data_IF_635579530935
#
_entry.id   IF_635579530935
#
_cell.length_a   1.000
_cell.length_b   1.000
_cell.length_c   1.000
_cell.angle_alpha   90.00
_cell.angle_beta   90.00
_cell.angle_gamma   90.00
#
_symmetry.space_group_name_H-M   'P 1'
#
loop_
_entity.id
_entity.type
_entity.pdbx_description
1 polymer ?
#
# COMPACT_ATOMS: atom_id res chain seq x y z
N UNK A 1 -15.87 -0.03 -16.31
CA UNK A 1 -16.56 0.76 -16.09
C UNK A 1 -17.61 0.92 -17.13
N UNK A 2 -18.83 0.81 -16.06
CA UNK A 2 -19.94 0.60 -16.26
C UNK A 2 -20.89 0.90 -17.61
N UNK A 3 -21.85 0.03 -18.36
CA UNK A 3 -23.12 -0.33 -19.68
C UNK A 3 -23.97 1.08 -19.57
N UNK A 4 -23.86 2.50 -18.73
CA UNK A 4 -24.90 2.96 -18.53
C UNK A 4 -24.45 4.68 -19.18
N UNK A 5 -23.21 4.32 -20.09
CA UNK A 5 -22.84 5.71 -20.76
C UNK A 5 -23.75 5.82 -22.27
N UNK A 6 -24.09 4.49 -22.82
CA UNK A 6 -25.16 4.38 -23.85
C UNK A 6 -26.30 5.23 -24.22
N UNK A 7 -26.94 5.62 -23.19
CA UNK A 7 -28.25 6.15 -22.93
C UNK A 7 -28.37 7.82 -23.41
N UNK A 8 -26.77 8.32 -22.88
CA UNK A 8 -26.99 9.79 -23.29
C UNK A 8 -27.02 10.09 -24.36
N UNK A 9 -26.42 10.03 -25.60
CA UNK A 9 -26.57 9.74 -26.71
C UNK A 9 -27.99 10.22 -27.72
N UNK A 10 -28.87 10.20 -27.51
CA UNK A 10 -30.22 10.24 -28.22
C UNK A 10 -30.75 11.34 -27.86
N UNK A 11 -30.93 12.36 -27.30
CA UNK A 11 -31.35 13.74 -26.82
C UNK A 11 -31.16 14.75 -27.37
N UNK A 12 -30.19 15.40 -28.28
CA UNK A 12 -29.94 16.79 -29.05
C UNK A 12 -30.15 16.67 -29.96
N UNK A 13 -31.05 16.90 -30.56
CA UNK A 13 -31.81 16.75 -32.07
C UNK A 13 -32.20 18.68 -32.38
N UNK A 14 -30.85 18.77 -33.07
CA UNK A 14 -30.76 20.01 -33.79
C UNK A 14 -30.81 20.31 -34.86
N UNK A 15 -32.20 20.60 -35.13
CA UNK A 15 -32.75 21.28 -36.32
C UNK A 15 -31.84 22.81 -36.64
N UNK A 16 -31.45 22.50 -37.83
CA UNK A 16 -30.79 23.67 -38.81
C UNK A 16 -29.87 23.14 -39.80
N UNK A 17 -30.21 23.58 -40.41
CA UNK A 17 -29.66 23.50 -42.07
C UNK A 17 -27.80 24.57 -42.08
N UNK A 18 -27.61 23.41 -41.65
CA UNK A 18 -25.59 23.53 -41.29
C UNK A 18 -25.31 23.04 -42.28
N UNK A 19 -24.20 22.47 -43.07
CA UNK A 19 -23.27 21.88 -43.57
C UNK A 19 -22.51 20.95 -42.80
N UNK A 20 -23.27 19.60 -43.11
CA UNK A 20 -22.66 18.00 -42.78
C UNK A 20 -20.93 18.25 -42.14
N UNK A 21 -20.37 18.63 -43.27
CA UNK A 21 -18.86 19.01 -43.34
C UNK A 21 -18.44 20.05 -42.24
N UNK A 22 -19.08 21.03 -42.02
CA UNK A 22 -18.72 21.59 -40.78
C UNK A 22 -18.85 20.73 -39.28
N UNK A 23 -20.16 20.19 -39.25
CA UNK A 23 -20.42 19.48 -37.92
C UNK A 23 -19.39 18.79 -37.64
N UNK A 24 -18.69 17.92 -38.81
CA UNK A 24 -17.65 16.90 -38.79
C UNK A 24 -16.61 17.48 -38.55
N UNK A 25 -15.79 18.43 -38.45
CA UNK A 25 -14.83 19.23 -38.37
C UNK A 25 -14.80 19.70 -36.81
N UNK A 26 -15.68 20.01 -36.29
CA UNK A 26 -15.99 20.32 -35.11
C UNK A 26 -16.61 19.44 -34.05
N UNK A 27 -16.27 17.87 -34.68
CA UNK A 27 -16.50 16.98 -33.63
C UNK A 27 -14.92 16.36 -33.63
N UNK A 28 -14.62 16.42 -34.96
CA UNK A 28 -12.78 16.16 -35.15
C UNK A 28 -12.20 17.11 -34.04
N UNK A 29 -12.42 18.21 -34.27
CA UNK A 29 -10.88 18.75 -33.30
C UNK A 29 -11.19 18.95 -32.15
N UNK A 30 -12.83 18.81 -31.35
CA UNK A 30 -13.16 18.87 -29.77
C UNK A 30 -12.58 17.37 -29.17
N UNK A 31 -12.49 16.05 -30.04
CA UNK A 31 -12.12 15.08 -29.71
C UNK A 31 -10.76 15.61 -30.03
N UNK A 32 -9.75 15.57 -30.63
CA UNK A 32 -8.23 16.18 -30.93
C UNK A 32 -8.27 16.87 -29.54
N UNK A 33 -8.93 17.89 -29.45
CA UNK A 33 -8.25 18.58 -28.18
C UNK A 33 -8.78 17.63 -26.54
N UNK A 34 -9.47 17.01 -26.50
CA UNK A 34 -9.81 15.82 -25.37
C UNK A 34 -8.79 15.17 -25.23
N UNK A 35 -8.31 14.40 -26.59
CA UNK A 35 -7.19 13.38 -26.66
C UNK A 35 -5.94 14.20 -25.99
N UNK A 36 -5.75 15.36 -26.58
CA UNK A 36 -4.45 16.42 -26.04
C UNK A 36 -4.31 16.45 -24.52
N UNK A 37 -5.38 16.71 -23.82
CA UNK A 37 -5.72 17.30 -22.72
C UNK A 37 -5.54 15.57 -21.90
N UNK A 38 -5.99 14.80 -21.92
CA UNK A 38 -6.28 13.29 -21.72
C UNK A 38 -4.45 13.00 -21.27
N UNK A 39 -3.30 13.06 -22.53
CA UNK A 39 -2.18 13.08 -22.78
C UNK A 39 -1.25 13.83 -21.68
N UNK A 40 -1.87 15.01 -20.78
CA UNK A 40 -1.06 15.50 -19.91
C UNK A 40 -1.05 14.67 -19.02
N UNK A 41 -1.72 13.98 -18.84
CA UNK A 41 -2.49 13.44 -16.58
C UNK A 41 -1.09 12.43 -16.34
N UNK A 42 -0.09 11.78 -17.48
CA UNK A 42 0.55 10.65 -16.83
C UNK A 42 2.17 11.38 -16.61
N UNK A 43 1.94 12.42 -15.69
CA UNK A 43 3.19 12.51 -14.89
C UNK A 43 3.06 11.78 -13.86
N UNK A 44 4.14 10.34 -13.67
CA UNK A 44 4.29 10.13 -12.01
C UNK A 44 5.34 10.90 -11.68
N UNK A 45 4.29 11.58 -10.33
CA UNK A 45 5.86 11.80 -9.39
C UNK A 45 6.76 11.25 -9.21
N UNK A 46 8.18 11.44 -8.91
CA UNK A 46 8.93 10.36 -8.07
C UNK A 46 8.26 10.57 -6.63
N UNK A 47 7.48 9.30 -6.83
CA UNK A 47 6.95 8.91 -5.26
C UNK A 47 8.15 8.71 -4.60
N UNK A 48 8.40 9.59 -3.44
CA UNK A 48 9.56 9.63 -2.40
C UNK A 48 9.27 8.09 -1.91
N UNK A 49 10.55 7.36 -1.83
CA UNK A 49 11.33 6.19 -1.04
C UNK A 49 11.52 6.61 0.03
N UNK A 50 11.02 5.38 1.34
CA UNK A 50 12.20 5.18 2.33
C UNK A 50 13.75 5.19 1.83
N UNK A 51 14.55 5.17 3.24
CA UNK A 51 15.53 5.19 2.77
C UNK A 51 16.07 3.50 3.16
N UNK A 52 16.87 3.25 1.56
CA UNK A 52 17.39 1.74 1.99
C UNK A 52 18.60 1.29 2.85
N UNK A 53 19.01 2.65 2.97
CA UNK A 53 20.67 2.25 3.78
C UNK A 53 20.63 1.16 5.02
N UNK A 54 19.23 0.88 5.42
CA UNK A 54 19.25 -0.54 6.47
C UNK A 54 18.07 -1.77 5.72
N UNK A 55 18.54 -1.99 4.39
CA UNK A 55 17.95 -2.70 3.93
C UNK A 55 18.67 -4.26 3.88
N UNK A 56 20.14 -4.28 4.54
CA UNK A 56 20.81 -5.44 4.43
C UNK A 56 20.92 -5.59 5.67
N UNK A 57 20.08 -5.34 6.80
CA UNK A 57 20.08 -5.64 8.19
C UNK A 57 19.58 -6.97 8.63
N UNK A 58 20.54 -7.98 9.21
CA UNK A 58 19.48 -9.76 9.16
C UNK A 58 18.22 -9.63 10.51
N UNK A 59 17.76 -9.41 9.60
CA UNK A 59 16.64 -9.74 10.51
C UNK A 59 16.30 -11.22 11.56
N UNK A 60 16.90 -12.02 10.98
CA UNK A 60 17.17 -13.40 11.98
C UNK A 60 17.51 -13.32 13.29
N UNK A 61 19.51 -12.60 13.13
CA UNK A 61 19.72 -12.16 14.56
C UNK A 61 18.94 -11.53 15.09
N UNK A 62 18.30 -10.62 14.34
CA UNK A 62 17.26 -9.76 15.48
C UNK A 62 16.23 -10.31 16.41
N UNK A 63 15.80 -11.08 15.52
CA UNK A 63 14.32 -11.74 15.93
C UNK A 63 14.79 -13.09 16.99
N UNK A 64 15.75 -13.84 16.57
CA UNK A 64 16.20 -15.23 17.47
C UNK A 64 17.31 -14.26 18.53
N UNK A 65 17.75 -12.96 18.70
CA UNK A 65 17.77 -12.48 20.23
C UNK A 65 17.05 -11.38 20.41
N UNK A 66 16.65 -12.25 21.80
CA UNK A 66 15.29 -11.73 22.64
C UNK A 66 16.12 -10.38 23.71
N UNK A 67 16.81 -10.15 23.43
CA UNK A 67 17.93 -8.54 24.17
C UNK A 67 17.65 -7.78 23.31
N UNK A 68 17.81 -8.59 22.15
CA UNK A 68 17.84 -7.32 20.96
C UNK A 68 16.57 -6.81 20.18
N UNK A 69 15.64 -8.09 20.33
CA UNK A 69 13.70 -7.60 20.28
C UNK A 69 13.26 -6.70 21.02
N UNK A 70 13.57 -7.32 22.44
CA UNK A 70 13.07 -6.42 23.22
C UNK A 70 13.47 -4.89 23.52
N UNK A 71 15.15 -4.79 22.90
CA UNK A 71 15.24 -3.24 22.73
C UNK A 71 14.68 -2.51 21.66
N UNK A 72 14.27 -2.75 20.26
CA UNK A 72 13.28 -2.61 19.29
C UNK A 72 11.99 -2.39 19.80
N UNK A 73 11.54 -3.40 20.45
CA UNK A 73 10.22 -3.19 20.69
C UNK A 73 9.76 -1.84 21.50
N UNK A 74 10.98 -1.80 23.18
CA UNK A 74 10.33 -0.91 23.47
C UNK A 74 11.04 0.43 22.90
N UNK A 75 11.66 0.60 22.11
CA UNK A 75 11.94 1.99 21.44
C UNK A 75 10.38 2.42 20.20
N UNK A 76 10.33 1.39 19.84
CA UNK A 76 9.00 1.42 19.03
C UNK A 76 7.33 2.20 19.92
N UNK A 77 7.19 1.35 20.91
CA UNK A 77 6.53 1.70 22.23
C UNK A 77 6.63 3.04 22.78
N UNK A 78 8.47 3.42 22.57
CA UNK A 78 8.80 4.54 23.03
C UNK A 78 8.98 4.73 24.48
N UNK A 79 9.31 3.49 25.13
CA UNK A 79 9.84 2.83 25.87
C UNK A 79 11.30 2.82 26.78
N UNK A 80 12.07 3.33 25.31
CA UNK A 80 13.14 2.82 25.73
C UNK A 80 14.09 3.71 24.70
N UNK A 81 15.49 3.89 24.57
CA UNK A 81 16.69 4.36 23.83
C UNK A 81 15.81 3.81 22.09
N UNK A 82 16.33 4.73 20.87
CA UNK A 82 16.25 4.08 19.65
C UNK A 82 18.00 3.55 18.86
N UNK A 83 17.99 2.93 18.47
CA UNK A 83 19.01 2.89 17.66
C UNK A 83 19.22 3.60 16.51
N UNK A 84 19.81 4.04 15.46
CA UNK A 84 19.48 5.04 14.55
C UNK A 84 18.19 4.19 13.80
N UNK A 85 18.83 2.76 13.45
CA UNK A 85 17.94 2.36 12.21
C UNK A 85 16.46 2.14 12.96
N UNK A 86 16.33 1.78 13.98
CA UNK A 86 14.95 1.67 15.18
C UNK A 86 14.25 3.06 15.03
N UNK A 87 15.31 3.85 15.00
CA UNK A 87 14.39 5.68 15.08
C UNK A 87 13.72 5.77 13.45
N UNK A 88 14.07 5.40 12.67
CA UNK A 88 14.13 5.65 11.29
C UNK A 88 12.64 5.12 11.32
N UNK A 89 12.71 3.33 11.38
CA UNK A 89 11.63 2.28 11.17
C UNK A 89 10.45 3.09 12.22
N UNK A 90 10.83 3.34 13.20
CA UNK A 90 9.67 4.02 13.90
C UNK A 90 8.83 5.17 13.45
N UNK A 91 9.71 6.09 12.76
CA UNK A 91 8.85 7.66 12.37
C UNK A 91 8.24 7.13 10.66
N UNK A 92 8.62 5.69 10.34
CA UNK A 92 8.42 5.50 8.82
C UNK A 92 6.69 4.15 9.07
N UNK A 93 7.02 3.65 10.30
CA UNK A 93 5.29 3.05 10.87
C UNK A 93 4.19 3.38 10.51
N UNK A 94 4.20 4.52 10.92
CA UNK A 94 2.60 5.24 9.96
C UNK A 94 2.38 5.48 9.23
N UNK A 95 2.81 5.98 8.85
CA UNK A 95 2.61 6.21 7.17
C UNK A 95 2.90 5.00 6.34
N UNK A 96 3.83 4.11 6.52
CA UNK A 96 3.51 2.87 5.93
C UNK A 96 2.44 1.42 6.23
N UNK A 97 1.33 2.08 7.52
CA UNK A 97 0.02 1.35 7.58
C UNK A 97 -0.88 2.19 7.23
N UNK A 98 -1.01 3.33 7.11
CA UNK A 98 -2.32 4.13 6.52
C UNK A 98 -1.67 3.81 4.99
N UNK A 99 -0.97 3.96 4.61
CA UNK A 99 -0.65 3.66 2.88
C UNK A 99 -0.66 2.23 2.21
N UNK A 100 -0.33 1.83 3.24
CA UNK A 100 0.12 -0.30 2.98
C UNK A 100 1.48 -0.33 2.05
N UNK A 101 2.17 0.72 2.60
CA UNK A 101 3.68 0.43 2.61
C UNK A 101 3.96 1.20 1.23
N UNK A 102 3.30 2.04 0.28
CA UNK A 102 3.30 2.35 -0.84
C UNK A 102 5.26 3.09 -0.98
N UNK A 103 5.68 3.76 -0.44
CA UNK A 103 6.97 3.81 -0.58
C UNK A 103 8.26 2.60 0.10
N UNK A 104 7.31 1.77 0.49
CA UNK A 104 8.40 0.65 0.66
C UNK A 104 9.65 -0.05 -0.32
N UNK A 105 10.55 0.03 0.10
CA UNK A 105 11.31 -0.94 -1.08
C UNK A 105 10.77 -2.79 -0.55
N UNK A 106 11.14 -3.21 -1.92
CA UNK A 106 10.97 -4.99 -1.72
C UNK A 106 11.33 -5.84 -0.55
N UNK A 107 12.89 -5.25 0.08
CA UNK A 107 13.32 -5.95 0.81
C UNK A 107 12.47 -5.19 2.21
N UNK A 108 11.69 -4.12 2.08
CA UNK A 108 11.26 -3.83 3.42
C UNK A 108 9.64 -4.43 3.74
N UNK A 109 8.96 -4.32 2.44
CA UNK A 109 8.06 -5.07 2.55
C UNK A 109 8.05 -6.92 2.79
N UNK A 110 8.89 -7.56 2.15
CA UNK A 110 9.39 -8.60 2.86
C UNK A 110 9.78 -8.94 4.13
N UNK A 111 10.29 -8.23 4.55
CA UNK A 111 11.39 -8.02 5.88
C UNK A 111 10.09 -7.78 7.18
N UNK A 112 9.48 -6.56 6.84
CA UNK A 112 7.95 -6.17 7.37
C UNK A 112 6.85 -7.46 7.48
N UNK A 113 6.69 -7.86 6.57
CA UNK A 113 6.19 -9.18 6.55
C UNK A 113 6.86 -10.42 7.75
N UNK A 114 7.75 -10.54 7.49
CA UNK A 114 8.49 -11.29 7.98
C UNK A 114 8.69 -11.18 9.76
N UNK A 115 8.50 -10.01 10.18
CA UNK A 115 8.73 -9.89 11.64
C UNK A 115 7.40 -9.55 12.28
N UNK A 116 6.35 -9.09 11.35
CA UNK A 116 5.15 -9.26 12.13
C UNK A 116 4.60 -10.06 12.14
N UNK A 117 4.32 -11.36 11.41
CA UNK A 117 4.94 -12.88 11.54
C UNK A 117 4.93 -13.40 12.90
N UNK A 118 6.22 -13.33 12.88
CA UNK A 118 6.95 -13.44 14.11
C UNK A 118 6.79 -12.85 15.08
N UNK A 119 6.10 -11.69 15.47
CA UNK A 119 5.22 -11.33 16.60
C UNK A 119 3.65 -11.68 16.96
N UNK A 120 3.50 -11.56 15.43
CA UNK A 120 1.89 -12.07 15.96
C UNK A 120 1.92 -13.59 16.49
N UNK A 121 2.83 -14.59 15.98
CA UNK A 121 2.91 -15.97 16.55
C UNK A 121 3.10 -16.01 17.69
N UNK A 122 4.87 -15.37 18.17
CA UNK A 122 5.85 -15.66 19.48
C UNK A 122 5.60 -14.64 20.37
N UNK A 123 5.40 -13.74 19.88
CA UNK A 123 5.07 -12.12 20.86
C UNK A 123 4.19 -11.78 21.07
N UNK A 124 2.81 -12.33 21.25
CA UNK A 124 1.80 -12.01 21.13
C UNK A 124 1.38 -10.73 22.38
N UNK A 125 2.28 -10.33 23.25
CA UNK A 125 2.16 -9.23 24.24
C UNK A 125 2.26 -8.21 23.85
N UNK A 126 3.80 -8.35 23.18
CA UNK A 126 4.13 -7.20 22.12
C UNK A 126 3.52 -6.54 21.17
N UNK A 127 3.34 -7.51 20.36
CA UNK A 127 2.26 -7.38 19.06
C UNK A 127 0.86 -6.44 19.96
N UNK A 128 0.36 -7.00 20.32
CA UNK A 128 -1.02 -6.28 21.09
C UNK A 128 -0.53 -5.08 21.09
N UNK A 129 0.77 -4.47 22.03
CA UNK A 129 0.52 -3.08 22.68
C UNK A 129 0.86 -2.06 20.96
N UNK A 130 1.93 -3.07 20.53
CA UNK A 130 2.47 -2.59 19.53
C UNK A 130 0.99 -1.92 18.40
N UNK A 131 0.14 -3.30 18.09
CA UNK A 131 -0.71 -3.36 17.14
C UNK A 131 -2.08 -2.30 17.98
N UNK A 132 -2.35 -1.86 19.48
CA UNK A 132 -2.94 -0.60 19.76
C UNK A 132 -2.08 0.81 19.26
N UNK A 133 -0.86 0.55 19.58
CA UNK A 133 -0.33 1.82 18.47
C UNK A 133 -0.53 2.54 17.34
N UNK A 134 -0.55 1.79 16.59
CA UNK A 134 0.19 1.72 15.36
C UNK A 134 -0.84 1.40 14.36
N UNK A 135 -2.13 0.05 14.37
CA UNK A 135 -3.22 -0.17 13.87
C UNK A 135 -4.36 -0.45 14.88
N UNK A 136 -5.03 0.48 14.97
CA UNK A 136 -6.21 0.27 16.08
C UNK A 136 -6.69 -0.52 15.73
N UNK A 137 -7.37 -0.11 14.82
CA UNK A 137 -8.67 -1.11 13.52
C UNK A 137 -7.81 -2.62 13.53
N UNK A 138 -7.05 -2.70 13.84
CA UNK A 138 -6.35 -4.60 13.63
C UNK A 138 -6.40 -5.14 12.34
N UNK A 139 -6.06 -3.80 11.22
CA UNK A 139 -6.29 -4.74 10.22
C UNK A 139 -5.13 -5.35 9.35
N UNK A 140 -4.17 -5.06 10.20
CA UNK A 140 -2.89 -6.02 9.48
C UNK A 140 -3.61 -7.88 10.09
N UNK A 141 -3.25 -7.75 11.79
CA UNK A 141 -3.46 -9.45 11.83
C UNK A 141 -4.92 -9.74 11.31
N UNK A 142 -6.37 -9.36 11.29
CA UNK A 142 -6.88 -9.46 10.07
C UNK A 142 -6.78 -10.14 8.95
N UNK A 143 -5.99 -9.88 8.24
CA UNK A 143 -5.57 -10.24 6.92
C UNK A 143 -4.77 -11.13 7.14
N UNK A 144 -3.51 -10.94 7.77
CA UNK A 144 -2.36 -12.34 8.34
C UNK A 144 -3.55 -13.81 8.59
N UNK A 145 -4.31 -13.39 9.60
CA UNK A 145 -5.22 -14.64 9.98
C UNK A 145 -6.22 -14.87 8.69
N UNK A 146 -6.28 -14.60 8.01
CA UNK A 146 -7.15 -15.00 6.77
C UNK A 146 -6.33 -15.44 5.81
N UNK A 147 -4.87 -15.13 5.85
CA UNK A 147 -4.01 -15.81 4.80
C UNK A 147 -3.50 -17.04 5.20
N UNK A 148 -3.34 -17.05 6.70
CA UNK A 148 -2.55 -18.25 7.62
C UNK A 148 -3.52 -19.54 7.39
N UNK A 149 -4.85 -19.14 7.63
CA UNK A 149 -6.29 -20.44 7.70
C UNK A 149 -6.47 -21.18 6.13
N UNK A 150 -6.22 -20.08 4.89
CA UNK A 150 -5.99 -20.06 3.47
C UNK A 150 -4.81 -20.76 3.43
N UNK A 151 -3.53 -21.07 3.86
CA UNK A 151 -2.34 -21.63 3.35
C UNK A 151 -2.67 -22.98 4.37
N UNK A 152 -3.26 -23.04 5.46
CA UNK A 152 -3.58 -24.37 6.68
C UNK A 152 -4.38 -25.13 5.43
N UNK A 153 -5.61 -24.76 5.08
CA UNK A 153 -6.26 -25.32 4.19
C UNK A 153 -5.63 -26.11 3.02
N UNK A 154 -4.71 -24.85 1.96
CA UNK A 154 -4.40 -25.82 1.01
C UNK A 154 -3.50 -26.79 1.41
N UNK A 155 -2.35 -26.60 2.26
CA UNK A 155 -1.84 -27.90 2.74
C UNK A 155 -2.67 -29.30 3.49
N UNK A 156 -3.79 -29.45 4.09
CA UNK A 156 -4.58 -30.40 4.36
C UNK A 156 -5.34 -31.11 2.87
N UNK A 157 -5.30 -30.66 1.34
CA UNK A 157 -5.88 -31.10 0.30
C UNK A 157 -5.10 -31.74 -0.42
N UNK A 158 -3.58 -31.60 0.03
CA UNK A 158 -2.54 -32.38 -0.56
C UNK A 158 -2.29 -33.40 0.00
N UNK A 159 -2.19 -34.14 0.79
CA UNK A 159 -2.17 -34.88 1.30
C UNK A 159 -2.90 -36.03 1.56
#
# INVERSE_FOLDING_TARGET
MNTEFIFYFNLVGVSGNHNFSTMLKFINSTFMLLYLIFAMTTADEPKEKYTTKYDNINLDDVLSNKRLLKSYIKCLLSEGPCTTDGAELKQSIPDAIETNCTKCSQTQREGSQKVMYFLIDNEKEAWAQLEKKYDPTGSYKKRYLASKDFTTTAKTVEE
#
